data_IF_195261277636
#
_entry.id   IF_195261277636
#
_cell.length_a   1.000
_cell.length_b   1.000
_cell.length_c   1.000
_cell.angle_alpha   90.00
_cell.angle_beta   90.00
_cell.angle_gamma   90.00
#
_symmetry.space_group_name_H-M   'P 1'
#
loop_
_entity.id
_entity.type
_entity.pdbx_description
1 polymer ?
2 polymer ?
3 non-polymer ?
4 non-polymer ?
5 water ?
#
# COMPACT_ATOMS: atom_id res chain seq x y z
N UNK A 1 -13.56 -11.58 11.92
CA UNK A 1 -14.37 -10.54 11.19
C UNK A 1 -14.52 -10.81 9.69
N UNK A 2 -15.53 -10.23 9.07
CA UNK A 2 -15.74 -10.38 7.64
C UNK A 2 -14.68 -9.65 6.81
N UNK A 3 -14.67 -9.92 5.51
CA UNK A 3 -13.72 -9.31 4.62
C UNK A 3 -13.72 -7.79 4.68
N UNK A 4 -14.88 -7.13 4.73
CA UNK A 4 -14.88 -5.67 4.74
C UNK A 4 -14.19 -5.08 5.97
N UNK A 5 -14.41 -5.71 7.10
CA UNK A 5 -13.79 -5.31 8.36
C UNK A 5 -12.29 -5.57 8.34
N UNK A 6 -11.86 -6.68 7.73
CA UNK A 6 -10.40 -6.88 7.61
C UNK A 6 -9.82 -5.82 6.71
N UNK A 7 -10.55 -5.50 5.63
CA UNK A 7 -10.13 -4.43 4.73
C UNK A 7 -10.00 -3.10 5.50
N UNK A 8 -10.98 -2.84 6.37
CA UNK A 8 -10.96 -1.62 7.18
C UNK A 8 -9.76 -1.57 8.12
N UNK A 9 -9.37 -2.71 8.68
CA UNK A 9 -8.19 -2.75 9.55
C UNK A 9 -6.91 -2.52 8.76
N UNK A 10 -6.78 -3.13 7.56
CA UNK A 10 -5.60 -2.85 6.72
C UNK A 10 -5.51 -1.37 6.39
N UNK A 11 -6.67 -0.74 6.13
CA UNK A 11 -6.68 0.68 5.74
C UNK A 11 -6.21 1.50 6.93
N UNK A 12 -6.63 1.08 8.12
CA UNK A 12 -6.21 1.78 9.35
C UNK A 12 -4.71 1.62 9.61
N UNK A 13 -4.24 0.39 9.50
CA UNK A 13 -2.82 0.11 9.79
C UNK A 13 -1.88 0.76 8.76
N UNK A 14 -2.21 0.64 7.46
CA UNK A 14 -1.34 1.14 6.41
C UNK A 14 -1.65 2.57 6.05
N UNK A 15 -2.83 3.06 6.47
CA UNK A 15 -3.33 4.38 5.99
C UNK A 15 -3.25 4.35 4.46
N UNK A 16 -3.68 3.22 3.92
CA UNK A 16 -3.71 2.98 2.49
C UNK A 16 -5.08 2.45 2.11
N UNK A 17 -5.75 3.19 1.22
CA UNK A 17 -7.07 2.83 0.67
C UNK A 17 -6.91 2.54 -0.82
N UNK A 18 -7.60 1.51 -1.29
CA UNK A 18 -7.53 1.11 -2.71
C UNK A 18 -8.91 1.44 -3.26
N UNK A 19 -8.95 2.34 -4.23
CA UNK A 19 -10.23 2.85 -4.74
C UNK A 19 -10.29 2.66 -6.26
N UNK A 20 -11.51 2.65 -6.87
CA UNK A 20 -11.61 2.71 -8.33
C UNK A 20 -10.96 3.98 -8.84
N UNK A 21 -10.17 3.89 -9.90
CA UNK A 21 -9.50 5.08 -10.45
C UNK A 21 -10.51 5.97 -11.17
N UNK A 22 -10.16 7.23 -11.41
CA UNK A 22 -11.04 8.07 -12.23
C UNK A 22 -10.87 7.64 -13.70
N UNK A 23 -9.67 7.13 -14.00
CA UNK A 23 -9.28 6.69 -15.33
C UNK A 23 -9.90 5.33 -15.70
N UNK A 24 -10.27 5.19 -16.97
CA UNK A 24 -10.63 3.90 -17.57
C UNK A 24 -9.41 2.99 -17.64
N UNK A 25 -8.27 3.63 -17.92
CA UNK A 25 -6.99 3.00 -18.21
C UNK A 25 -6.23 2.64 -16.92
N UNK A 26 -6.04 3.65 -16.08
CA UNK A 26 -5.36 3.47 -14.81
C UNK A 26 -6.42 3.39 -13.74
N UNK A 27 -6.95 2.18 -13.57
CA UNK A 27 -8.20 1.97 -12.87
C UNK A 27 -8.11 1.67 -11.38
N UNK A 28 -6.89 1.61 -10.86
CA UNK A 28 -6.64 1.45 -9.41
C UNK A 28 -6.04 2.73 -8.83
N UNK A 29 -6.74 3.35 -7.88
CA UNK A 29 -6.25 4.52 -7.21
C UNK A 29 -5.80 4.12 -5.80
N UNK A 30 -4.52 4.35 -5.49
CA UNK A 30 -4.02 4.17 -4.15
C UNK A 30 -4.03 5.53 -3.46
N UNK A 31 -4.66 5.55 -2.29
CA UNK A 31 -4.82 6.79 -1.53
C UNK A 31 -4.07 6.66 -0.21
N UNK A 32 -3.18 7.60 0.07
CA UNK A 32 -2.36 7.54 1.28
C UNK A 32 -2.86 8.55 2.30
N UNK A 33 -2.95 8.11 3.54
CA UNK A 33 -3.21 9.03 4.64
C UNK A 33 -4.68 9.28 4.89
N UNK A 34 -4.94 10.27 5.74
CA UNK A 34 -6.25 10.52 6.33
C UNK A 34 -7.22 11.31 5.43
N UNK A 35 -6.71 12.02 4.43
CA UNK A 35 -7.59 12.65 3.45
C UNK A 35 -7.33 12.18 2.02
N UNK A 36 -7.88 12.91 1.05
CA UNK A 36 -7.58 12.68 -0.36
C UNK A 36 -6.31 13.46 -0.68
N UNK A 37 -5.35 13.40 0.26
CA UNK A 37 -4.13 14.25 0.23
C UNK A 37 -3.06 13.80 -0.79
N UNK A 38 -2.73 12.51 -0.73
CA UNK A 38 -1.78 11.86 -1.62
C UNK A 38 -2.53 10.71 -2.28
N UNK A 39 -2.54 10.67 -3.61
CA UNK A 39 -3.04 9.47 -4.33
C UNK A 39 -2.28 9.29 -5.63
N UNK A 40 -2.25 8.07 -6.13
CA UNK A 40 -1.64 7.79 -7.45
C UNK A 40 -2.51 6.72 -8.08
N UNK A 41 -2.68 6.82 -9.39
CA UNK A 41 -3.50 5.86 -10.11
C UNK A 41 -2.55 5.04 -10.97
N UNK A 42 -2.84 3.76 -11.09
CA UNK A 42 -2.03 2.83 -11.88
C UNK A 42 -2.94 1.86 -12.63
N UNK A 43 -2.39 1.25 -13.68
CA UNK A 43 -3.04 0.11 -14.38
C UNK A 43 -2.39 -1.17 -13.89
N UNK A 44 -3.19 -2.20 -13.67
CA UNK A 44 -2.66 -3.46 -13.19
C UNK A 44 -2.03 -4.25 -14.36
N UNK A 45 -2.30 -3.80 -15.60
CA UNK A 45 -1.78 -4.42 -16.83
C UNK A 45 -1.22 -3.43 -17.86
N UNK A 46 -0.13 -3.82 -18.52
CA UNK A 46 0.41 -3.06 -19.65
C UNK A 46 1.82 -2.51 -19.46
N UNK A 47 2.32 -1.86 -20.51
CA UNK A 47 3.59 -1.15 -20.48
C UNK A 47 3.40 0.20 -19.70
N UNK A 48 2.26 0.87 -19.89
CA UNK A 48 2.05 2.25 -19.41
C UNK A 48 1.31 2.34 -18.06
N UNK A 49 1.93 1.83 -17.00
CA UNK A 49 1.21 1.58 -15.75
C UNK A 49 0.96 2.83 -14.88
N UNK A 50 1.76 3.88 -15.05
CA UNK A 50 1.63 5.04 -14.14
C UNK A 50 0.63 6.04 -14.71
N UNK A 51 -0.43 6.28 -13.93
CA UNK A 51 -1.46 7.24 -14.30
C UNK A 51 -1.24 8.59 -13.63
N UNK A 52 -2.33 9.31 -13.40
CA UNK A 52 -2.23 10.61 -12.70
C UNK A 52 -1.87 10.44 -11.21
N UNK A 53 -1.36 11.50 -10.58
CA UNK A 53 -1.19 11.49 -9.12
C UNK A 53 -1.50 12.86 -8.58
N UNK A 54 -1.80 12.90 -7.28
CA UNK A 54 -1.88 14.18 -6.56
C UNK A 54 -0.92 14.06 -5.37
N UNK A 55 -0.17 15.13 -5.10
CA UNK A 55 0.77 15.93 -5.89
C UNK A 55 1.21 15.30 -7.21
N UNK A 56 1.14 16.10 -8.28
CA UNK A 56 1.76 15.74 -9.56
C UNK A 56 3.26 15.51 -9.34
N UNK A 57 3.78 14.48 -10.02
CA UNK A 57 5.19 14.15 -9.94
C UNK A 57 5.90 14.51 -11.24
N UNK A 58 7.19 14.83 -11.18
CA UNK A 58 7.92 15.11 -12.42
C UNK A 58 8.26 13.82 -13.24
N UNK A 59 8.59 13.96 -14.56
CA UNK A 59 8.81 12.77 -15.41
C UNK A 59 9.88 11.81 -14.91
N UNK A 60 10.97 12.35 -14.39
CA UNK A 60 12.02 11.51 -13.84
C UNK A 60 11.49 10.62 -12.68
N UNK A 61 10.71 11.23 -11.78
CA UNK A 61 10.07 10.48 -10.70
C UNK A 61 9.08 9.41 -11.19
N UNK A 62 8.23 9.79 -12.14
CA UNK A 62 7.24 8.88 -12.70
C UNK A 62 7.91 7.67 -13.39
N UNK A 63 9.07 7.89 -14.01
CA UNK A 63 9.80 6.82 -14.68
C UNK A 63 10.38 5.87 -13.64
N UNK A 64 10.87 6.42 -12.52
CA UNK A 64 11.36 5.59 -11.45
C UNK A 64 10.25 4.67 -10.93
N UNK A 65 9.06 5.23 -10.66
CA UNK A 65 7.93 4.48 -10.21
C UNK A 65 7.51 3.41 -11.23
N UNK A 66 7.48 3.80 -12.49
CA UNK A 66 7.07 2.88 -13.56
C UNK A 66 7.93 1.60 -13.52
N UNK A 67 9.25 1.78 -13.40
CA UNK A 67 10.22 0.66 -13.38
C UNK A 67 10.08 -0.27 -12.16
N UNK A 68 9.78 0.31 -11.00
CA UNK A 68 9.51 -0.54 -9.82
C UNK A 68 8.35 -1.48 -10.09
N UNK A 69 7.30 -0.94 -10.72
CA UNK A 69 6.15 -1.76 -11.08
C UNK A 69 6.40 -2.69 -12.26
N UNK A 70 6.94 -2.16 -13.36
CA UNK A 70 6.99 -2.96 -14.60
C UNK A 70 8.15 -3.91 -14.62
N UNK A 71 9.29 -3.45 -14.13
CA UNK A 71 10.51 -4.19 -14.22
C UNK A 71 10.76 -5.00 -12.96
N UNK A 72 10.81 -4.36 -11.81
CA UNK A 72 10.94 -5.07 -10.54
C UNK A 72 9.73 -5.93 -10.20
N UNK A 73 8.56 -5.54 -10.70
CA UNK A 73 7.29 -6.24 -10.45
C UNK A 73 6.90 -6.30 -8.98
N UNK A 74 7.21 -5.23 -8.22
CA UNK A 74 7.22 -5.27 -6.76
C UNK A 74 6.26 -4.18 -6.26
N UNK A 75 5.05 -4.59 -5.97
CA UNK A 75 4.00 -3.63 -5.59
C UNK A 75 4.34 -2.91 -4.29
N UNK A 76 4.83 -3.68 -3.30
CA UNK A 76 5.18 -3.05 -1.99
C UNK A 76 6.25 -2.01 -2.19
N UNK A 77 7.29 -2.34 -2.95
CA UNK A 77 8.37 -1.37 -3.17
C UNK A 77 7.86 -0.12 -3.91
N UNK A 78 6.93 -0.33 -4.84
CA UNK A 78 6.34 0.77 -5.62
C UNK A 78 5.55 1.67 -4.66
N UNK A 79 4.75 1.07 -3.79
CA UNK A 79 3.96 1.87 -2.82
C UNK A 79 4.88 2.62 -1.86
N UNK A 80 5.95 1.95 -1.39
CA UNK A 80 6.92 2.65 -0.54
C UNK A 80 7.51 3.88 -1.19
N UNK A 81 7.99 3.77 -2.42
CA UNK A 81 8.61 4.91 -3.12
C UNK A 81 7.57 5.97 -3.48
N UNK A 82 6.40 5.53 -3.92
CA UNK A 82 5.35 6.46 -4.32
C UNK A 82 4.87 7.25 -3.08
N UNK A 83 4.64 6.56 -1.96
CA UNK A 83 4.25 7.23 -0.69
C UNK A 83 5.27 8.27 -0.28
N UNK A 84 6.56 7.91 -0.32
CA UNK A 84 7.66 8.83 0.06
C UNK A 84 7.68 10.05 -0.84
N UNK A 85 7.56 9.81 -2.14
CA UNK A 85 7.54 10.90 -3.12
C UNK A 85 6.36 11.83 -3.01
N UNK A 86 5.17 11.26 -2.79
CA UNK A 86 3.93 12.03 -2.72
C UNK A 86 3.89 12.87 -1.43
N UNK A 87 4.25 12.24 -0.32
CA UNK A 87 4.38 12.96 0.98
C UNK A 87 5.41 14.10 0.92
N UNK A 88 6.57 13.85 0.34
CA UNK A 88 7.57 14.89 0.14
C UNK A 88 7.10 16.02 -0.79
N UNK A 89 6.08 15.74 -1.60
CA UNK A 89 5.59 16.75 -2.54
C UNK A 89 4.50 17.65 -1.96
N UNK A 90 4.00 17.34 -0.77
CA UNK A 90 2.88 18.09 -0.17
C UNK A 90 3.25 19.52 0.28
N UNK B 6 -15.47 -14.31 -6.34
CA UNK B 6 -14.81 -12.97 -6.17
C UNK B 6 -15.78 -11.78 -6.00
N UNK B 7 -15.49 -10.95 -4.98
CA UNK B 7 -15.95 -9.55 -4.85
C UNK B 7 -14.78 -8.58 -4.57
N UNK B 8 -15.10 -7.29 -4.48
CA UNK B 8 -14.09 -6.23 -4.44
C UNK B 8 -13.20 -6.30 -3.21
N UNK B 9 -13.78 -6.59 -2.04
CA UNK B 9 -13.00 -6.74 -0.81
C UNK B 9 -12.09 -7.95 -0.85
N UNK B 10 -12.52 -8.96 -1.59
CA UNK B 10 -11.76 -10.21 -1.69
C UNK B 10 -10.43 -9.91 -2.35
N UNK B 11 -10.50 -9.10 -3.41
CA UNK B 11 -9.35 -8.64 -4.18
C UNK B 11 -8.45 -7.66 -3.40
N UNK B 12 -9.05 -6.63 -2.79
CA UNK B 12 -8.32 -5.74 -1.86
C UNK B 12 -7.51 -6.51 -0.82
N UNK B 13 -8.12 -7.54 -0.22
CA UNK B 13 -7.41 -8.36 0.71
C UNK B 13 -6.23 -9.09 0.06
N UNK B 14 -6.44 -9.67 -1.13
CA UNK B 14 -5.32 -10.30 -1.85
C UNK B 14 -4.19 -9.29 -2.12
N UNK B 15 -4.57 -8.07 -2.47
CA UNK B 15 -3.60 -7.03 -2.71
C UNK B 15 -2.80 -6.66 -1.44
N UNK B 16 -3.51 -6.38 -0.34
CA UNK B 16 -2.80 -6.17 0.96
C UNK B 16 -1.88 -7.32 1.35
N UNK B 17 -2.39 -8.56 1.32
CA UNK B 17 -1.57 -9.74 1.58
C UNK B 17 -0.33 -9.85 0.68
N UNK B 18 -0.47 -9.48 -0.59
CA UNK B 18 0.67 -9.52 -1.53
C UNK B 18 1.79 -8.57 -1.12
N UNK B 19 1.49 -7.61 -0.24
CA UNK B 19 2.54 -6.72 0.32
C UNK B 19 3.38 -7.39 1.42
N UNK B 20 2.92 -8.52 1.90
CA UNK B 20 3.61 -9.26 2.97
C UNK B 20 3.10 -8.86 4.33
N UNK B 21 1.96 -8.15 4.37
CA UNK B 21 1.37 -7.78 5.66
C UNK B 21 0.20 -8.72 5.92
N UNK B 22 0.27 -9.47 7.03
CA UNK B 22 -0.67 -10.54 7.35
C UNK B 22 -1.36 -10.33 8.68
N UNK B 23 -2.70 -10.25 8.67
CA UNK B 23 -3.40 -10.07 9.94
C UNK B 23 -3.33 -11.39 10.68
N UNK B 24 -2.94 -11.36 11.95
CA UNK B 24 -2.91 -12.54 12.80
C UNK B 24 -3.76 -12.29 14.04
N UNK B 25 -5.06 -12.15 13.82
CA UNK B 25 -5.93 -11.67 14.87
C UNK B 25 -6.15 -12.76 15.95
N UNK B 26 -5.90 -14.02 15.61
CA UNK B 26 -5.85 -15.05 16.67
C UNK B 26 -4.95 -14.59 17.84
N UNK B 27 -3.89 -13.86 17.50
CA UNK B 27 -2.86 -13.45 18.45
C UNK B 27 -2.77 -11.94 18.68
N UNK B 28 -3.80 -11.21 18.25
CA UNK B 28 -3.89 -9.77 18.40
C UNK B 28 -2.62 -9.09 17.89
N UNK B 29 -2.17 -9.51 16.71
CA UNK B 29 -0.97 -8.93 16.14
C UNK B 29 -1.07 -8.91 14.64
N UNK B 30 -0.10 -8.23 14.00
CA UNK B 30 0.05 -8.20 12.54
C UNK B 30 1.46 -8.68 12.26
N UNK B 31 1.63 -9.48 11.20
CA UNK B 31 2.94 -9.97 10.75
C UNK B 31 3.36 -9.29 9.48
N UNK B 32 4.66 -9.02 9.38
CA UNK B 32 5.22 -8.38 8.20
C UNK B 32 6.34 -9.26 7.68
N UNK B 33 6.12 -9.76 6.47
CA UNK B 33 7.00 -10.71 5.84
C UNK B 33 7.50 -10.07 4.56
N UNK B 34 8.51 -9.24 4.65
CA UNK B 34 8.94 -8.50 3.47
C UNK B 34 9.95 -9.28 2.61
N UNK B 35 10.79 -10.08 3.27
CA UNK B 35 11.92 -10.76 2.62
C UNK B 35 11.69 -12.23 2.29
N UNK B 36 10.73 -12.87 2.95
CA UNK B 36 10.40 -14.28 2.68
C UNK B 36 11.62 -15.14 2.90
N UNK B 37 12.31 -14.93 4.02
CA UNK B 37 13.59 -15.57 4.26
C UNK B 37 13.60 -16.21 5.62
N UNK B 38 12.44 -16.34 6.25
CA UNK B 38 12.31 -16.96 7.58
C UNK B 38 12.35 -15.96 8.71
N UNK B 39 12.49 -14.67 8.34
CA UNK B 39 12.47 -13.61 9.34
C UNK B 39 11.18 -12.78 9.13
N UNK B 40 10.43 -12.53 10.22
CA UNK B 40 9.29 -11.62 10.17
C UNK B 40 9.31 -10.60 11.31
N UNK B 41 8.60 -9.48 11.09
CA UNK B 41 8.36 -8.53 12.14
C UNK B 41 6.97 -8.79 12.68
N UNK B 42 6.81 -8.69 13.98
CA UNK B 42 5.54 -8.96 14.61
C UNK B 42 5.10 -7.73 15.38
N UNK B 43 3.97 -7.15 14.97
CA UNK B 43 3.48 -5.92 15.56
C UNK B 43 2.21 -6.19 16.36
N UNK B 44 2.27 -6.01 17.70
CA UNK B 44 1.08 -6.22 18.51
C UNK B 44 0.01 -5.17 18.22
N UNK B 45 -1.25 -5.55 18.33
CA UNK B 45 -2.31 -4.64 17.99
C UNK B 45 -2.73 -3.80 19.18
N UNK B 46 -2.12 -4.06 20.34
CA UNK B 46 -2.19 -3.17 21.54
C UNK B 46 -2.53 -1.68 21.25
N UNK B 47 -3.63 -1.23 21.85
CA UNK B 47 -4.08 0.18 21.94
C UNK B 47 -2.96 1.12 22.34
N UNK B 48 -1.97 0.51 22.97
CA UNK B 48 -0.85 1.17 23.60
C UNK B 48 -0.01 2.01 22.65
N UNK B 49 0.41 1.41 21.55
CA UNK B 49 1.12 2.18 20.52
C UNK B 49 0.09 2.97 19.72
N UNK B 50 0.44 4.20 19.31
CA UNK B 50 -0.47 5.00 18.54
C UNK B 50 -0.66 4.42 17.12
N UNK B 51 -1.77 4.76 16.45
CA UNK B 51 -1.97 4.40 15.02
C UNK B 51 -0.81 5.00 14.18
N UNK B 52 -0.45 6.24 14.49
CA UNK B 52 0.64 6.86 13.78
C UNK B 52 1.94 6.06 13.86
N UNK B 53 2.31 5.65 15.08
CA UNK B 53 3.52 4.87 15.28
C UNK B 53 3.42 3.54 14.53
N UNK B 54 2.28 2.87 14.61
CA UNK B 54 2.08 1.55 13.92
C UNK B 54 2.24 1.72 12.41
N UNK B 55 1.59 2.74 11.85
CA UNK B 55 1.72 3.02 10.38
C UNK B 55 3.18 3.29 9.94
N UNK B 56 3.84 4.16 10.69
CA UNK B 56 5.22 4.53 10.42
C UNK B 56 6.10 3.29 10.43
N UNK B 57 5.92 2.48 11.45
CA UNK B 57 6.69 1.24 11.60
C UNK B 57 6.50 0.28 10.42
N UNK B 58 5.25 0.04 10.05
CA UNK B 58 4.93 -0.86 8.94
C UNK B 58 5.58 -0.39 7.64
N UNK B 59 5.44 0.91 7.31
CA UNK B 59 6.06 1.42 6.07
C UNK B 59 7.58 1.33 6.12
N UNK B 60 8.17 1.55 7.30
CA UNK B 60 9.63 1.28 7.46
C UNK B 60 9.99 -0.17 7.13
N UNK B 61 9.19 -1.12 7.61
CA UNK B 61 9.47 -2.54 7.35
C UNK B 61 9.33 -2.91 5.86
N UNK B 62 8.30 -2.38 5.23
CA UNK B 62 8.10 -2.58 3.78
C UNK B 62 9.21 -1.95 2.94
N UNK B 63 9.85 -0.92 3.49
CA UNK B 63 10.88 -0.16 2.75
C UNK B 63 12.27 -0.80 2.86
N UNK B 64 12.37 -1.93 3.54
CA UNK B 64 13.67 -2.63 3.71
C UNK B 64 14.06 -3.51 2.52
X LIG C 1 -10.68 -1.13 -6.29
X LIG D 1 15.01 4.70 -12.93
X LIG D 1 14.16 5.58 -13.85
X LIG D 1 15.08 5.24 -11.51
X LIG D 1 14.45 3.29 -12.88
X LIG D 1 16.39 4.74 -13.51
#
# INVERSE_FOLDING_TARGET
MNDAAEVALYERLLQLRVLPGASDVHDVRFVFGDDSRCWIEVAMHGDHVIGNSHPALDPKSRATLEHVLTVQGDLAAFLVVARDMLLASL
GSHXEANENILKLKLYRSLGVILDLENDQVLINRKNDGNIDILPLDNNLSDFYKTKYIWERLGK
NA NA
PO4 P O1 O2 O3 O4
#
